data_IF_821731296320
#
_entry.id   IF_821731296320
#
_cell.length_a   1.000
_cell.length_b   1.000
_cell.length_c   1.000
_cell.angle_alpha   90.00
_cell.angle_beta   90.00
_cell.angle_gamma   90.00
#
_symmetry.space_group_name_H-M   'P 1'
#
loop_
_entity.id
_entity.type
_entity.pdbx_description
1 polymer ?
#
# COMPACT_ATOMS: atom_id res chain seq x y z
N UNK A 1 -1.58 17.18 3.12
CA UNK A 1 -0.41 17.72 2.47
C UNK A 1 0.45 16.68 1.53
N UNK A 2 1.08 17.05 0.68
CA UNK A 2 1.81 15.73 0.12
C UNK A 2 3.19 15.07 0.63
N UNK A 3 3.58 14.17 1.28
CA UNK A 3 5.03 14.06 1.99
C UNK A 3 5.17 12.53 0.46
N UNK A 4 7.09 12.90 1.04
CA UNK A 4 7.74 11.83 -0.22
C UNK A 4 8.63 11.41 0.80
N UNK A 5 8.43 9.95 1.02
CA UNK A 5 9.73 8.95 1.35
C UNK A 5 10.29 8.13 0.67
N UNK A 6 11.45 7.87 0.86
CA UNK A 6 12.46 7.26 0.43
C UNK A 6 12.28 5.60 1.02
N UNK A 7 12.07 4.86 -0.05
CA UNK A 7 11.84 3.25 -0.14
C UNK A 7 12.64 2.84 0.43
N UNK A 8 12.76 1.57 1.59
CA UNK A 8 13.49 0.65 1.71
C UNK A 8 14.18 -0.21 0.31
N UNK A 9 15.36 0.16 0.35
CA UNK A 9 15.56 -0.98 -1.22
C UNK A 9 15.60 -1.78 -1.26
N UNK A 10 15.34 -2.72 -0.67
CA UNK A 10 14.94 -4.59 -1.23
C UNK A 10 13.56 -4.75 -1.26
N UNK A 11 13.68 -5.07 -2.16
CA UNK A 11 12.14 -5.16 -3.38
C UNK A 11 11.28 -6.65 -3.21
N UNK A 12 11.98 -7.11 -2.47
CA UNK A 12 11.60 -8.90 -1.98
C UNK A 12 11.31 -8.42 -0.57
N UNK A 13 11.59 -7.66 0.24
CA UNK A 13 11.17 -7.49 2.05
C UNK A 13 9.90 -6.73 2.37
N UNK A 14 8.51 -7.64 1.50
CA UNK A 14 7.72 -7.30 1.65
C UNK A 14 6.75 -6.75 2.78
N UNK A 15 7.05 -7.80 4.15
CA UNK A 15 6.67 -7.89 5.34
C UNK A 15 6.82 -6.23 6.14
N UNK A 16 8.04 -6.24 5.62
CA UNK A 16 8.56 -4.51 5.99
C UNK A 16 8.02 -3.71 5.52
N UNK A 17 7.49 -3.20 4.02
CA UNK A 17 6.64 -2.21 3.52
C UNK A 17 5.49 -2.41 4.25
N UNK A 18 4.91 -3.73 4.42
CA UNK A 18 3.84 -3.82 4.81
C UNK A 18 3.45 -2.69 6.29
N UNK A 19 4.34 -3.43 7.04
CA UNK A 19 4.68 -2.87 8.65
C UNK A 19 4.97 -1.10 8.78
N UNK A 20 5.81 -0.69 7.72
CA UNK A 20 6.42 0.20 7.90
C UNK A 20 4.84 1.59 6.66
N UNK A 21 4.14 0.99 6.11
CA UNK A 21 2.53 1.74 5.91
C UNK A 21 2.14 1.84 6.76
N UNK A 22 1.46 0.54 7.80
CA UNK A 22 1.01 1.03 8.61
C UNK A 22 1.07 1.71 10.16
N UNK A 23 2.37 1.54 10.21
CA UNK A 23 3.40 2.90 10.70
C UNK A 23 2.92 3.97 10.74
N UNK A 24 3.32 4.25 9.28
CA UNK A 24 3.26 6.04 8.49
C UNK A 24 1.81 6.11 8.78
N UNK A 25 0.48 4.92 8.60
CA UNK A 25 -0.60 5.69 8.61
C UNK A 25 -0.98 5.94 10.15
N UNK A 26 -0.82 5.20 10.85
CA UNK A 26 -0.59 5.86 13.04
C UNK A 26 0.31 7.04 12.84
N UNK A 27 0.74 7.33 12.00
CA UNK A 27 1.40 8.98 12.30
C UNK A 27 0.14 10.38 11.66
N UNK A 28 -0.81 9.60 10.49
CA UNK A 28 -1.55 10.09 9.83
C UNK A 28 -0.98 10.10 7.93
N UNK A 29 -0.03 9.46 7.89
CA UNK A 29 0.61 9.44 6.58
C UNK A 29 -0.11 8.01 5.57
N UNK A 30 -1.04 8.48 5.29
CA UNK A 30 -1.64 7.31 4.28
C UNK A 30 -1.08 7.46 2.92
N UNK A 31 -0.84 6.27 2.60
CA UNK A 31 -0.82 5.63 1.29
C UNK A 31 -1.05 6.14 -0.15
N UNK A 32 -0.68 6.76 -0.94
CA UNK A 32 -1.39 7.01 -2.24
C UNK A 32 -0.61 6.65 -3.73
N UNK A 33 0.89 6.18 -3.42
CA UNK A 33 1.54 6.11 -4.53
C UNK A 33 2.44 5.49 -4.03
N UNK A 34 2.94 4.28 -4.56
CA UNK A 34 4.58 3.38 -4.44
C UNK A 34 5.06 3.79 -5.88
N UNK A 35 6.44 4.52 -6.11
CA UNK A 35 6.86 4.96 -6.79
C UNK A 35 8.42 3.73 -6.81
N UNK A 36 9.24 3.84 -7.99
CA UNK A 36 10.64 2.63 -7.56
C UNK A 36 11.43 3.27 -6.79
N UNK A 37 11.80 4.88 -6.15
CA UNK A 37 12.72 5.20 -5.36
C UNK A 37 11.78 6.14 -4.18
N UNK A 38 10.79 6.22 -4.69
CA UNK A 38 9.70 7.21 -3.51
C UNK A 38 8.70 6.55 -3.47
N UNK A 39 7.87 6.84 -2.27
CA UNK A 39 6.59 6.52 -1.85
C UNK A 39 6.01 7.75 -1.65
N UNK A 40 4.73 7.99 -1.95
CA UNK A 40 4.09 9.37 -1.88
C UNK A 40 2.76 8.88 -0.89
N UNK A 41 3.29 9.48 0.22
CA UNK A 41 2.09 9.75 1.21
C UNK A 41 1.23 10.88 1.07
N UNK A 42 0.28 10.93 1.69
CA UNK A 42 -1.23 12.07 1.86
C UNK A 42 -1.29 12.37 3.49
N UNK A 43 -0.39 13.33 4.32
CA UNK A 43 -0.54 13.46 5.72
C UNK A 43 -2.01 14.04 5.84
N UNK A 44 -2.69 13.76 6.56
CA UNK A 44 -4.40 13.66 6.74
C UNK A 44 -4.73 12.68 8.69
N UNK A 45 -5.79 12.62 8.88
CA UNK A 45 -5.57 12.08 10.50
C UNK A 45 -4.76 10.95 10.51
N UNK A 46 -4.23 10.66 11.64
CA UNK A 46 -4.16 9.15 12.56
C UNK A 46 -5.22 8.19 11.94
N UNK A 47 -5.01 6.91 11.75
CA UNK A 47 -6.00 6.11 11.28
C UNK A 47 -4.92 4.90 11.46
N UNK A 48 -5.72 3.99 12.28
CA UNK A 48 -5.42 2.84 12.21
C UNK A 48 -5.49 1.01 11.25
N UNK A 49 -4.36 1.88 10.10
CA UNK A 49 -4.82 1.41 9.22
C UNK A 49 -3.78 0.05 8.81
N UNK A 50 -4.76 -1.24 8.08
CA UNK A 50 -3.56 -2.20 8.14
C UNK A 50 -3.22 -2.23 6.47
N UNK A 51 -2.30 -1.93 6.09
CA UNK A 51 -1.28 -2.47 4.43
C UNK A 51 -1.09 -3.92 4.45
N UNK A 52 -1.74 -4.91 2.93
CA UNK A 52 -1.27 -5.67 3.01
C UNK A 52 -0.77 -5.41 1.30
N UNK A 53 0.46 -6.12 1.01
CA UNK A 53 1.01 -6.01 -0.48
C UNK A 53 0.87 -7.45 -0.50
N UNK A 54 0.08 -7.90 -2.15
CA UNK A 54 -0.08 -9.38 -2.52
C UNK A 54 1.08 -8.91 -3.63
N UNK A 55 1.78 -10.38 -3.71
CA UNK A 55 2.39 -10.54 -5.53
C UNK A 55 1.85 -11.35 -6.35
N UNK A 56 1.05 -10.02 -7.17
CA UNK A 56 0.41 -10.83 -8.02
C UNK A 56 1.20 -10.73 -9.36
N UNK A 57 1.15 -11.97 -10.58
CA UNK A 57 2.03 -12.07 -11.24
C UNK A 57 1.49 -11.87 -12.75
N UNK A 58 -0.11 -11.43 -12.27
CA UNK A 58 -1.09 -11.24 -13.31
C UNK A 58 -0.47 -9.65 -13.98
N UNK A 59 -0.24 -8.94 -14.72
CA UNK A 59 -0.52 -7.63 -14.90
C UNK A 59 -1.31 -6.33 -14.79
N UNK A 60 -2.77 -7.26 -14.29
CA UNK A 60 -3.73 -6.25 -14.09
C UNK A 60 -4.57 -7.13 -12.86
N UNK A 61 -5.10 -6.56 -11.75
CA UNK A 61 -5.88 -7.20 -10.90
C UNK A 61 -6.89 -7.23 -11.40
N UNK A 62 -8.05 -8.38 -11.99
CA UNK A 62 -9.30 -8.21 -12.33
C UNK A 62 -10.58 -7.57 -11.81
N UNK A 63 -11.74 -7.55 -12.15
CA UNK A 63 -12.72 -6.52 -11.16
C UNK A 63 -12.97 -7.57 -10.25
N UNK A 64 -13.08 -8.93 -10.62
CA UNK A 64 -13.32 -10.11 -9.73
C UNK A 64 -12.51 -10.17 -8.52
N UNK A 65 -10.94 -10.05 -8.56
CA UNK A 65 -10.15 -10.15 -7.31
C UNK A 65 -10.39 -8.67 -6.78
N UNK A 66 -10.60 -7.22 -7.41
CA UNK A 66 -10.76 -5.94 -6.82
C UNK A 66 -12.51 -6.78 -6.09
N UNK A 67 -13.15 -7.08 -6.18
CA UNK A 67 -14.49 -6.90 -5.74
C UNK A 67 -14.22 -8.56 -4.23
N UNK A 68 -13.47 -9.10 -4.32
CA UNK A 68 -13.64 -9.93 -3.33
C UNK A 68 -12.33 -9.24 -2.23
N UNK A 69 -11.49 -8.35 -2.62
CA UNK A 69 -11.19 -7.46 -1.45
C UNK A 69 -11.83 -7.01 -0.98
N UNK A 70 -12.93 -5.85 -1.65
CA UNK A 70 -13.96 -5.34 -0.90
C UNK A 70 -14.86 -5.89 -0.15
N UNK A 71 -14.82 -7.36 -0.37
CA UNK A 71 -15.64 -7.94 0.22
C UNK A 71 -15.34 -8.51 1.48
N UNK A 72 -13.74 -8.26 1.76
CA UNK A 72 -12.45 -8.99 2.92
C UNK A 72 -12.27 -7.54 3.73
N UNK A 73 -13.37 -6.38 3.54
CA UNK A 73 -12.72 -5.09 4.39
C UNK A 73 -11.43 -4.25 3.33
N UNK A 74 -11.08 -4.81 2.66
CA UNK A 74 -9.75 -4.50 2.18
C UNK A 74 -9.58 -3.44 0.67
N UNK A 75 -9.64 -2.30 0.96
CA UNK A 75 -9.75 -1.51 -0.57
C UNK A 75 -8.18 -1.67 -1.53
N UNK A 76 -8.45 -1.94 -2.48
CA UNK A 76 -7.15 -1.41 -3.53
C UNK A 76 -7.01 -0.09 -3.55
N UNK A 77 -4.96 -0.11 -3.28
CA UNK A 77 -4.83 2.00 -3.18
C UNK A 77 -3.65 1.74 -4.01
N UNK A 78 -2.81 0.89 -4.71
CA UNK A 78 -2.22 1.50 -5.82
C UNK A 78 -1.03 -0.12 -5.77
N UNK A 79 -0.14 -0.14 -7.12
CA UNK A 79 0.36 -1.20 -7.48
C UNK A 79 1.86 -0.34 -8.03
N UNK A 80 2.85 -1.30 -7.78
CA UNK A 80 3.87 -1.27 -8.16
C UNK A 80 5.00 -2.51 -8.67
N UNK A 81 5.26 -2.61 -9.91
CA UNK A 81 5.59 -3.84 -10.54
C UNK A 81 4.74 -4.68 -10.34
N UNK A 82 5.29 -5.94 -9.67
CA UNK A 82 4.50 -7.52 -9.61
C UNK A 82 3.92 -7.15 -8.16
N UNK A 83 3.32 -5.95 -6.99
CA UNK A 83 3.27 -5.61 -6.41
C UNK A 83 1.93 -4.94 -6.10
N UNK A 84 1.09 -5.47 -5.54
CA UNK A 84 -0.46 -4.38 -5.51
C UNK A 84 -0.60 -4.40 -3.88
N UNK A 85 -0.81 -3.32 -3.92
CA UNK A 85 -0.95 -3.13 -2.67
C UNK A 85 -2.11 -2.49 -2.04
N UNK A 86 -3.14 -3.32 -0.54
CA UNK A 86 -4.13 -3.12 -0.71
C UNK A 86 -4.25 -2.52 1.07
N UNK A 87 -5.24 -2.12 1.28
CA UNK A 87 -5.42 -1.02 2.84
C UNK A 87 -6.65 -1.54 3.54
N UNK A 88 -6.97 -1.91 5.06
CA UNK A 88 -8.30 -2.25 5.77
C UNK A 88 -7.91 -1.20 6.37
N UNK A 89 -9.38 -0.63 6.68
CA UNK A 89 -9.64 0.06 7.96
C UNK A 89 -9.60 -0.37 9.26
#
# INVERSE_FOLDING_TARGET
MKVLKLRPSNYWRIGEHESWFTDMAKEGLHLRKVGSIFVHFIKEKPKETRYRIDAIHNKEITFEQQQMYAESDWSYVTRYGMFSVFISS
#
